data_IF_013220969900
#
_entry.id   IF_013220969900
#
_cell.length_a   1.000
_cell.length_b   1.000
_cell.length_c   1.000
_cell.angle_alpha   90.00
_cell.angle_beta   90.00
_cell.angle_gamma   90.00
#
_symmetry.space_group_name_H-M   'P 1'
#
loop_
_entity.id
_entity.type
_entity.pdbx_description
1 polymer ?
#
# COMPACT_ATOMS: atom_id res chain seq x y z
N UNK A 1 -45.28 9.52 33.82
CA UNK A 1 -44.92 9.29 31.84
C UNK A 1 -43.26 10.30 31.79
N UNK A 2 -42.78 9.82 32.60
CA UNK A 2 -41.34 10.89 32.57
C UNK A 2 -40.07 9.88 32.48
N UNK A 3 -40.12 8.45 32.02
CA UNK A 3 -38.90 7.33 32.18
C UNK A 3 -38.42 6.84 30.35
N UNK A 4 -39.40 7.66 29.36
CA UNK A 4 -38.87 7.60 27.70
C UNK A 4 -37.96 8.04 27.74
N UNK A 5 -37.50 8.96 27.73
CA UNK A 5 -37.00 10.24 27.37
C UNK A 5 -35.79 10.40 27.89
N UNK A 6 -34.97 9.44 28.97
CA UNK A 6 -33.67 9.25 29.54
C UNK A 6 -33.55 8.48 28.78
N UNK A 7 -33.27 7.54 27.61
CA UNK A 7 -32.90 6.52 26.89
C UNK A 7 -32.30 6.76 25.84
N UNK A 8 -33.11 7.74 25.20
CA UNK A 8 -32.60 8.34 23.96
C UNK A 8 -31.61 8.35 23.65
N UNK A 9 -30.52 9.60 24.42
CA UNK A 9 -29.29 9.74 24.21
C UNK A 9 -27.68 9.14 24.34
N UNK A 10 -28.16 7.88 24.87
CA UNK A 10 -27.46 6.57 25.04
C UNK A 10 -27.24 5.84 23.90
N UNK A 11 -28.66 5.82 22.93
CA UNK A 11 -28.42 5.11 21.59
C UNK A 11 -27.65 6.01 20.18
N UNK A 12 -27.31 7.24 20.79
CA UNK A 12 -26.81 8.16 19.82
C UNK A 12 -25.09 7.93 19.45
N UNK A 13 -24.58 7.31 21.14
CA UNK A 13 -23.48 7.34 20.99
C UNK A 13 -22.53 6.40 20.21
N UNK A 14 -23.44 5.74 19.10
CA UNK A 14 -22.55 4.78 18.76
C UNK A 14 -22.54 4.80 17.05
N UNK A 15 -23.13 6.01 16.39
CA UNK A 15 -23.00 6.25 15.45
C UNK A 15 -21.79 7.16 15.04
N UNK A 16 -20.51 6.98 15.66
CA UNK A 16 -18.89 7.66 15.64
C UNK A 16 -19.14 6.54 14.45
N UNK A 17 -19.62 6.50 13.11
CA UNK A 17 -18.87 5.92 12.34
C UNK A 17 -17.68 6.56 11.89
N UNK A 18 -16.36 5.46 11.89
CA UNK A 18 -15.29 5.73 11.93
C UNK A 18 -14.94 6.34 10.59
N UNK A 19 -14.56 7.52 10.05
CA UNK A 19 -14.22 7.77 8.48
C UNK A 19 -12.94 7.21 8.62
N UNK A 20 -12.34 6.16 8.35
CA UNK A 20 -11.26 5.64 7.79
C UNK A 20 -10.37 6.73 7.59
N UNK A 21 -8.72 7.44 7.74
CA UNK A 21 -7.93 8.10 7.26
C UNK A 21 -7.34 7.47 6.19
N UNK A 22 -7.18 8.59 4.60
CA UNK A 22 -6.37 7.69 3.43
C UNK A 22 -4.92 8.11 4.00
N UNK A 23 -4.44 7.34 3.90
CA UNK A 23 -2.60 7.95 3.76
C UNK A 23 -2.13 8.29 2.77
N UNK A 24 -2.87 8.03 1.48
CA UNK A 24 -1.95 8.09 0.01
C UNK A 24 -1.44 9.34 -0.12
N UNK A 25 -1.71 10.25 0.60
CA UNK A 25 -0.94 11.72 0.31
C UNK A 25 0.31 11.52 1.06
N UNK A 26 0.19 11.33 1.66
CA UNK A 26 1.47 11.11 3.24
C UNK A 26 2.45 10.17 2.29
N UNK A 27 2.11 9.04 2.19
CA UNK A 27 2.97 8.47 1.15
C UNK A 27 3.84 8.70 0.16
N UNK A 28 2.69 9.62 -0.68
CA UNK A 28 3.47 10.43 -2.15
C UNK A 28 4.03 10.90 -1.64
N UNK A 29 4.04 11.90 -1.15
CA UNK A 29 5.03 12.83 -0.26
C UNK A 29 6.40 12.14 0.38
N UNK A 30 6.48 11.39 1.02
CA UNK A 30 6.94 10.92 1.85
C UNK A 30 8.46 10.39 0.85
N UNK A 31 7.78 9.15 -0.25
CA UNK A 31 8.56 8.76 -1.12
C UNK A 31 8.83 9.40 -2.14
N UNK A 32 8.66 10.18 -2.73
CA UNK A 32 8.62 11.82 -3.46
C UNK A 32 10.00 12.55 -3.12
N UNK A 33 9.93 12.61 -1.96
CA UNK A 33 11.23 13.26 -1.67
C UNK A 33 12.71 12.37 -1.14
N UNK A 34 11.80 11.13 -0.90
CA UNK A 34 13.05 9.78 -0.61
C UNK A 34 13.51 9.47 -1.94
N UNK A 35 12.73 9.37 -3.03
CA UNK A 35 13.58 9.47 -4.53
C UNK A 35 14.13 10.25 -5.10
N UNK A 36 13.62 11.86 -4.57
CA UNK A 36 14.69 13.03 -4.60
C UNK A 36 15.82 12.96 -4.08
N UNK A 37 16.14 12.48 -2.97
CA UNK A 37 17.35 12.46 -2.05
C UNK A 37 18.09 11.66 -2.56
N UNK A 38 18.03 10.35 -2.46
CA UNK A 38 18.61 8.89 -3.39
C UNK A 38 18.91 8.75 -4.26
N UNK A 39 20.33 8.39 -4.72
CA UNK A 39 20.54 8.16 -6.44
C UNK A 39 20.98 6.20 -6.21
N UNK A 40 20.06 5.74 -5.47
CA UNK A 40 20.90 4.81 -5.10
C UNK A 40 19.47 3.41 -5.12
N UNK A 41 18.56 3.55 -6.54
CA UNK A 41 17.59 3.01 -6.69
C UNK A 41 17.42 2.58 -8.19
N UNK A 42 17.00 1.38 -9.03
CA UNK A 42 17.03 1.23 -9.78
C UNK A 42 15.46 0.97 -10.72
N UNK A 43 14.93 1.75 -11.75
CA UNK A 43 13.95 1.57 -11.97
C UNK A 43 13.50 0.68 -13.54
N UNK A 44 12.77 -0.49 -13.30
CA UNK A 44 12.07 -1.21 -14.21
C UNK A 44 10.30 -0.83 -14.28
N UNK A 45 10.35 -0.11 -15.80
CA UNK A 45 9.58 0.34 -16.34
C UNK A 45 8.80 -0.86 -17.46
N UNK A 46 7.90 -1.14 -17.96
CA UNK A 46 7.65 -1.99 -19.09
C UNK A 46 7.00 -0.99 -20.30
N UNK A 47 7.16 0.17 -20.14
CA UNK A 47 6.91 0.46 -20.86
C UNK A 47 7.94 1.84 -21.98
N UNK A 48 8.46 1.68 -21.37
CA UNK A 48 9.83 2.28 -21.73
C UNK A 48 10.96 2.32 -21.26
N UNK A 49 12.31 1.89 -21.93
CA UNK A 49 13.56 1.58 -21.92
C UNK A 49 14.15 2.73 -20.93
N UNK A 50 13.94 3.82 -20.96
CA UNK A 50 14.53 5.25 -20.71
C UNK A 50 13.91 5.70 -19.58
N UNK A 51 13.69 4.89 -18.01
CA UNK A 51 12.66 5.17 -17.18
C UNK A 51 13.37 6.52 -16.64
N UNK A 52 12.62 7.34 -16.09
CA UNK A 52 13.54 8.72 -15.28
C UNK A 52 12.83 8.79 -14.16
N UNK A 53 13.63 9.32 -13.04
CA UNK A 53 13.00 10.28 -11.45
C UNK A 53 11.27 11.08 -12.26
N UNK A 54 11.59 11.79 -13.41
CA UNK A 54 10.71 12.59 -13.53
C UNK A 54 9.52 12.15 -14.22
N UNK A 55 10.07 11.07 -15.22
CA UNK A 55 8.59 10.39 -15.81
C UNK A 55 7.88 9.27 -14.29
N UNK A 56 8.79 8.64 -13.48
CA UNK A 56 7.98 8.40 -11.98
C UNK A 56 7.00 9.90 -11.31
N UNK A 57 7.74 10.62 -11.16
CA UNK A 57 7.25 12.49 -10.55
C UNK A 57 5.88 12.66 -10.72
N UNK A 58 5.72 12.52 -12.67
CA UNK A 58 4.83 12.56 -13.27
C UNK A 58 3.77 11.75 -13.34
N UNK A 59 4.10 10.54 -13.29
CA UNK A 59 2.98 9.10 -12.87
C UNK A 59 2.51 9.06 -11.61
N UNK A 60 2.79 9.42 -10.61
CA UNK A 60 2.99 10.04 -9.74
C UNK A 60 1.67 10.99 -9.27
N UNK A 61 1.71 12.04 -10.01
CA UNK A 61 0.58 12.93 -10.08
C UNK A 61 -0.63 13.04 -10.01
N UNK A 62 -0.78 11.01 -10.94
CA UNK A 62 -2.51 10.50 -10.96
C UNK A 62 -2.69 10.19 -9.63
N UNK A 63 -2.19 10.05 -8.85
CA UNK A 63 -2.17 9.37 -7.29
C UNK A 63 -2.44 10.36 -6.08
N UNK A 64 -1.61 11.74 -6.76
CA UNK A 64 -1.91 12.73 -5.88
C UNK A 64 -3.63 13.53 -6.05
N UNK A 65 -3.73 13.07 -7.30
CA UNK A 65 -5.25 13.36 -7.87
C UNK A 65 -6.42 12.27 -6.83
N UNK A 66 -5.88 11.20 -6.65
CA UNK A 66 -6.83 10.24 -6.07
C UNK A 66 -6.41 10.68 -4.31
N UNK A 67 -5.54 10.74 -3.86
CA UNK A 67 -5.26 11.09 -2.40
C UNK A 67 -6.39 12.25 -1.81
N UNK A 68 -6.38 13.55 -3.45
CA UNK A 68 -7.19 14.73 -2.52
C UNK A 68 -8.97 14.49 -2.82
N UNK A 69 -9.02 13.14 -2.99
CA UNK A 69 -10.59 12.82 -3.24
C UNK A 69 -11.68 13.42 -1.90
N UNK A 70 -12.73 13.74 -2.16
CA UNK A 70 -13.16 14.03 -0.93
C UNK A 70 -14.44 12.74 -0.66
N UNK A 71 -13.57 12.55 0.67
CA UNK A 71 -14.05 10.47 0.93
C UNK A 71 -15.52 11.18 1.82
N UNK A 72 -16.49 11.97 1.92
CA UNK A 72 -17.58 12.53 2.82
C UNK A 72 -18.69 11.46 2.11
N UNK A 73 -18.52 11.55 0.83
CA UNK A 73 -19.88 10.58 0.11
C UNK A 73 -19.28 9.19 -0.11
N UNK A 74 -18.67 8.53 0.63
CA UNK A 74 -18.22 7.23 0.07
C UNK A 74 -18.59 6.58 1.51
N UNK A 75 -19.19 5.67 1.00
CA UNK A 75 -19.60 4.15 2.15
C UNK A 75 -18.20 3.75 2.18
N UNK A 76 -17.97 3.99 3.92
CA UNK A 76 -16.76 3.52 4.25
C UNK A 76 -16.96 1.87 4.76
N UNK A 77 -15.81 0.88 4.83
CA UNK A 77 -15.50 -0.46 5.17
C UNK A 77 -14.55 -0.64 5.62
N UNK A 78 -14.28 -1.18 7.44
CA UNK A 78 -12.84 -1.92 6.97
C UNK A 78 -12.97 -3.23 8.00
N UNK A 79 -11.93 -3.57 8.08
CA UNK A 79 -12.06 -5.29 7.96
C UNK A 79 -10.58 -5.67 8.14
N UNK A 80 -10.40 -6.84 8.96
CA UNK A 80 -9.17 -7.44 8.70
C UNK A 80 -9.05 -8.77 8.59
N UNK A 81 -8.04 -9.04 7.72
CA UNK A 81 -7.82 -10.48 7.18
C UNK A 81 -5.92 -10.86 7.69
N UNK A 82 -5.95 -11.45 8.54
CA UNK A 82 -4.99 -12.22 9.16
C UNK A 82 -3.57 -11.10 9.73
N UNK A 83 -2.62 -10.38 9.16
CA UNK A 83 -2.05 -9.35 9.66
C UNK A 83 -2.57 -7.53 8.49
N UNK A 84 -3.24 -8.27 7.71
CA UNK A 84 -3.74 -6.98 7.02
C UNK A 84 -4.94 -6.20 7.35
N UNK A 85 -4.60 -4.80 7.29
CA UNK A 85 -6.06 -4.08 7.79
C UNK A 85 -6.77 -3.60 6.45
N UNK A 86 -7.69 -3.56 6.07
CA UNK A 86 -8.27 -3.20 4.98
C UNK A 86 -9.39 -2.23 5.07
N UNK A 87 -9.08 -0.59 4.43
CA UNK A 87 -10.37 0.21 4.47
C UNK A 87 -10.27 0.10 2.78
N UNK A 88 -12.05 0.65 2.93
CA UNK A 88 -12.11 0.95 1.22
C UNK A 88 -13.57 1.28 1.72
N UNK A 89 -13.89 2.99 0.53
CA UNK A 89 -14.37 3.63 0.36
C UNK A 89 -15.10 3.29 -1.06
N UNK A 90 -16.22 3.32 -0.99
CA UNK A 90 -17.44 3.23 -2.29
C UNK A 90 -18.01 4.21 -2.41
N UNK A 91 -17.94 4.65 -3.91
CA UNK A 91 -18.62 6.00 -4.64
C UNK A 91 -19.76 5.02 -5.33
N UNK A 92 -20.80 6.05 -5.14
CA UNK A 92 -22.14 5.58 -5.85
C UNK A 92 -22.14 5.73 -7.66
N UNK A 93 -21.58 7.14 -7.38
CA UNK A 93 -21.50 8.51 -8.20
C UNK A 93 -19.73 8.50 -8.55
N UNK A 94 -19.37 9.17 -10.05
CA UNK A 94 -18.32 9.47 -10.38
C UNK A 94 -17.78 8.40 -11.62
N UNK A 95 -16.76 8.47 -12.12
CA UNK A 95 -15.93 7.22 -12.36
C UNK A 95 -15.03 6.14 -11.28
N UNK A 96 -14.54 6.57 -10.72
CA UNK A 96 -13.93 5.76 -9.71
C UNK A 96 -14.92 5.44 -8.72
N UNK A 97 -14.85 3.84 -8.32
CA UNK A 97 -15.78 2.82 -8.21
C UNK A 97 -15.60 2.61 -6.30
N UNK A 98 -14.21 2.47 -6.34
CA UNK A 98 -13.47 1.92 -4.98
C UNK A 98 -12.17 2.81 -4.72
N UNK A 99 -11.98 2.96 -3.41
CA UNK A 99 -10.70 3.18 -3.24
C UNK A 99 -10.55 1.91 -2.03
N UNK A 100 -9.38 1.46 -2.42
CA UNK A 100 -9.14 0.32 -1.36
C UNK A 100 -7.38 0.66 -0.63
N UNK A 101 -7.20 0.99 1.18
CA UNK A 101 -6.08 0.98 1.28
C UNK A 101 -6.06 -0.43 2.30
N UNK A 102 -4.68 -0.87 1.60
CA UNK A 102 -4.23 -2.32 2.55
C UNK A 102 -2.93 -2.25 2.84
N UNK A 103 -2.92 -1.73 4.95
CA UNK A 103 -1.77 -1.59 5.73
C UNK A 103 -1.55 -3.09 6.35
N UNK A 104 -0.39 -3.58 6.28
CA UNK A 104 0.19 -4.60 6.92
C UNK A 104 1.77 -4.19 7.82
N UNK A 105 1.41 -5.08 8.49
CA UNK A 105 2.41 -5.29 10.11
C UNK A 105 3.16 -6.41 10.09
N UNK A 106 4.51 -6.99 9.48
CA UNK A 106 4.63 -8.13 9.41
C UNK A 106 6.45 -8.04 10.35
N UNK A 107 6.31 -8.87 11.55
CA UNK A 107 7.38 -9.00 12.07
C UNK A 107 7.78 -10.24 11.35
N UNK A 108 9.12 -9.82 10.90
CA UNK A 108 10.58 -10.90 10.58
C UNK A 108 11.56 -11.14 11.22
N UNK A 109 11.29 -12.17 11.86
CA UNK A 109 12.57 -13.04 12.45
C UNK A 109 12.97 -14.33 12.06
N UNK A 110 14.15 -13.99 11.12
CA UNK A 110 14.72 -15.40 10.02
C UNK A 110 16.37 -15.29 10.73
N UNK A 111 16.78 -16.65 10.60
CA UNK A 111 17.97 -16.94 10.26
C UNK A 111 18.17 -17.24 9.12
N UNK A 112 19.35 -16.24 8.18
CA UNK A 112 19.81 -16.84 7.19
C UNK A 112 21.31 -17.55 7.08
N UNK A 113 21.26 -18.26 6.14
CA UNK A 113 22.85 -18.86 6.02
C UNK A 113 23.57 -18.43 4.88
N UNK A 114 24.85 -18.08 4.73
CA UNK A 114 25.45 -17.05 3.91
C UNK A 114 26.73 -18.59 3.19
N UNK A 115 26.28 -18.90 2.05
CA UNK A 115 27.08 -19.42 1.61
C UNK A 115 28.62 -18.44 0.73
N UNK A 116 29.52 -19.24 0.85
CA UNK A 116 30.76 -18.75 0.52
C UNK A 116 31.18 -19.35 -1.12
N UNK A 117 31.80 -18.55 -1.81
CA UNK A 117 32.02 -19.33 -3.32
C UNK A 117 33.57 -20.31 -2.93
N UNK A 118 34.12 -19.43 -1.93
CA UNK A 118 35.48 -20.20 -1.61
C UNK A 118 34.94 -21.12 -0.69
N UNK A 119 35.54 -22.56 -0.94
CA UNK A 119 34.97 -23.21 0.08
C UNK A 119 34.76 -22.77 2.11
N UNK A 120 34.83 -22.24 2.31
CA UNK A 120 34.67 -21.19 3.54
C UNK A 120 33.31 -22.26 4.12
N UNK A 121 33.24 -22.29 5.38
CA UNK A 121 32.25 -23.01 6.59
C UNK A 121 31.00 -21.89 6.35
N UNK A 122 29.89 -22.40 5.67
CA UNK A 122 28.56 -21.52 5.64
C UNK A 122 28.45 -20.34 7.29
N UNK A 123 28.25 -19.44 6.62
CA UNK A 123 27.68 -18.73 8.29
C UNK A 123 26.23 -18.30 7.96
N UNK A 124 26.02 -18.02 9.65
CA UNK A 124 24.31 -17.96 9.77
C UNK A 124 24.90 -16.62 10.37
N UNK A 125 23.17 -15.88 10.09
CA UNK A 125 23.33 -14.26 10.30
C UNK A 125 21.27 -14.28 10.71
N UNK A 126 21.43 -14.04 12.28
CA UNK A 126 19.95 -13.70 12.36
C UNK A 126 19.26 -11.99 11.55
N UNK A 127 18.10 -12.27 11.13
CA UNK A 127 17.55 -10.69 10.34
C UNK A 127 16.58 -11.06 11.43
N UNK A 128 16.18 -9.48 12.24
CA UNK A 128 15.06 -9.18 12.68
C UNK A 128 14.56 -7.62 12.32
N UNK A 129 13.71 -7.66 11.32
CA UNK A 129 12.87 -6.46 11.44
C UNK A 129 11.75 -6.17 11.42
N UNK A 130 10.83 -5.19 11.04
CA UNK A 130 9.38 -4.89 11.44
C UNK A 130 9.29 -4.33 10.14
N UNK A 131 8.05 -5.03 9.16
CA UNK A 131 7.94 -4.16 7.93
C UNK A 131 6.61 -3.13 8.16
N UNK A 132 6.25 -2.10 7.47
CA UNK A 132 4.79 -1.49 7.67
C UNK A 132 4.62 -1.11 5.87
N UNK A 133 3.95 -2.19 5.49
CA UNK A 133 4.01 -1.95 3.69
C UNK A 133 2.21 -1.59 3.70
N UNK A 134 2.28 -0.72 2.84
CA UNK A 134 1.13 0.33 2.37
C UNK A 134 0.75 0.18 0.78
N UNK A 135 -0.48 -0.76 0.82
CA UNK A 135 -1.29 -0.55 -0.97
C UNK A 135 -2.01 0.00 -0.81
N UNK A 136 -2.90 0.93 -1.91
CA UNK A 136 -3.77 1.73 -2.83
C UNK A 136 -3.93 1.11 -3.76
N UNK A 137 -5.45 0.69 -4.19
CA UNK A 137 -5.78 0.12 -5.24
C UNK A 137 -6.93 0.88 -5.70
N UNK A 138 -7.09 1.82 -6.74
CA UNK A 138 -8.45 2.56 -7.30
C UNK A 138 -9.06 1.55 -8.30
N UNK A 139 -9.92 1.35 -8.14
CA UNK A 139 -10.95 0.78 -9.00
C UNK A 139 -12.32 1.63 -9.66
N UNK A 140 -12.13 1.55 -11.24
CA UNK A 140 -13.30 2.09 -11.81
C UNK A 140 -14.03 1.08 -12.56
N UNK A 141 -15.42 1.96 -12.86
CA UNK A 141 -16.14 0.65 -13.54
C UNK A 141 -15.94 -0.07 -14.63
N UNK A 142 -14.24 0.60 -15.75
CA UNK A 142 -14.15 -0.27 -16.34
C UNK A 142 -13.14 -1.33 -16.24
N UNK A 143 -12.22 -0.83 -15.30
CA UNK A 143 -10.83 -1.03 -14.64
C UNK A 143 -10.58 -1.79 -12.77
N UNK A 144 -11.59 -2.80 -12.57
CA UNK A 144 -10.85 -3.00 -11.00
C UNK A 144 -9.78 -2.82 -10.36
N UNK A 145 -8.49 -2.41 -11.29
CA UNK A 145 -7.62 -1.99 -10.46
C UNK A 145 -6.72 -1.52 -11.58
N UNK A 146 -7.40 -0.05 -11.63
CA UNK A 146 -7.04 0.49 -12.87
C UNK A 146 -5.57 1.72 -12.35
N UNK A 147 -5.30 1.69 -11.18
CA UNK A 147 -4.22 2.36 -10.28
C UNK A 147 -3.86 1.29 -9.12
N UNK A 148 -2.82 0.59 -8.87
CA UNK A 148 -2.55 0.16 -8.07
C UNK A 148 -0.65 0.54 -7.36
N UNK A 149 -0.42 0.71 -6.10
CA UNK A 149 0.42 1.64 -5.28
C UNK A 149 1.25 0.78 -4.47
N UNK A 150 2.18 0.47 -4.26
CA UNK A 150 2.67 -0.33 -2.91
C UNK A 150 4.21 0.38 -2.75
N UNK A 151 3.66 0.67 -1.04
CA UNK A 151 5.15 1.13 -0.57
C UNK A 151 5.29 0.06 0.59
N UNK A 152 6.73 0.74 1.46
CA UNK A 152 7.21 -0.14 2.73
C UNK A 152 7.71 1.19 3.17
N UNK A 153 7.00 1.73 4.44
CA UNK A 153 7.31 3.12 5.26
C UNK A 153 8.62 3.36 5.22
N UNK A 154 9.78 2.38 5.93
CA UNK A 154 11.12 2.35 5.75
C UNK A 154 12.20 2.71 4.38
N UNK A 155 11.42 1.34 3.33
CA UNK A 155 11.90 1.80 2.42
C UNK A 155 11.97 2.86 1.31
N UNK A 156 10.33 2.98 1.09
CA UNK A 156 9.41 3.90 0.22
C UNK A 156 9.04 3.61 -0.36
N UNK A 157 8.23 4.07 -2.51
CA UNK A 157 7.71 3.21 -3.01
C UNK A 157 8.79 1.69 -3.41
N UNK A 158 7.96 0.95 -3.70
CA UNK A 158 8.27 0.00 -4.03
C UNK A 158 7.97 -0.62 -5.39
N UNK A 159 6.39 -0.08 -6.08
CA UNK A 159 5.79 -0.78 -7.05
C UNK A 159 4.23 0.49 -7.32
N UNK A 160 3.84 0.68 -8.80
CA UNK A 160 3.15 0.63 -8.66
C UNK A 160 2.31 0.88 -10.54
N UNK A 161 1.24 0.48 -10.57
CA UNK A 161 0.62 0.33 -11.82
C UNK A 161 -0.30 1.52 -12.62
N UNK A 162 -0.37 1.88 -13.60
CA UNK A 162 -1.21 2.73 -14.09
C UNK A 162 -1.46 2.20 -15.58
N UNK A 163 -2.93 1.31 -15.22
CA UNK A 163 -3.56 0.64 -16.56
C UNK A 163 -2.41 -1.01 -16.43
N UNK A 164 -2.01 -0.82 -17.73
CA UNK A 164 -0.95 -1.24 -18.44
C UNK A 164 0.25 -1.58 -17.95
N UNK A 165 0.80 -0.14 -17.69
CA UNK A 165 1.92 -0.06 -17.26
C UNK A 165 2.41 0.21 -16.22
N UNK A 166 3.39 -0.79 -15.78
CA UNK A 166 3.64 -1.22 -14.60
C UNK A 166 5.32 -0.72 -14.12
N UNK A 167 5.80 -0.48 -12.96
CA UNK A 167 6.80 0.42 -12.79
C UNK A 167 7.40 -0.42 -11.22
N UNK A 168 8.05 -0.66 -11.12
CA UNK A 168 8.97 -1.40 -10.18
C UNK A 168 10.04 -0.77 -9.74
N UNK A 169 11.09 0.00 -8.43
CA UNK A 169 11.72 0.59 -7.81
C UNK A 169 12.64 -0.60 -7.07
N UNK A 170 13.99 -0.61 -7.10
CA UNK A 170 14.91 -1.57 -6.80
C UNK A 170 15.76 -0.71 -6.16
N UNK A 171 15.94 -1.02 -5.23
CA UNK A 171 17.37 0.17 -4.40
C UNK A 171 18.51 -1.20 -3.76
N UNK A 172 19.77 0.01 -4.02
CA UNK A 172 20.85 -0.46 -4.29
C UNK A 172 21.11 -1.18 -2.73
N UNK A 173 20.14 -0.65 -2.01
CA UNK A 173 20.62 -0.94 -0.10
C UNK A 173 18.94 -1.58 0.09
N UNK A 174 18.42 -2.86 0.22
CA UNK A 174 17.20 -2.96 0.16
C UNK A 174 16.96 -3.13 1.76
N UNK A 175 16.36 -2.80 2.89
CA UNK A 175 16.15 -3.47 3.96
C UNK A 175 16.03 -5.02 3.96
N UNK A 176 16.88 -5.32 5.29
CA UNK A 176 17.39 -6.67 5.25
C UNK A 176 16.17 -7.52 5.08
N UNK A 177 15.89 -8.69 4.56
CA UNK A 177 14.88 -9.54 4.15
C UNK A 177 13.57 -9.15 3.32
N UNK A 178 13.56 -7.84 2.93
CA UNK A 178 12.73 -7.49 1.77
C UNK A 178 12.63 -8.15 0.82
N UNK A 179 13.68 -8.72 0.43
CA UNK A 179 13.48 -9.50 -1.17
C UNK A 179 13.16 -10.75 -0.74
N UNK A 180 13.07 -11.40 0.61
CA UNK A 180 12.68 -12.55 0.72
C UNK A 180 11.32 -12.58 1.13
N UNK A 181 10.74 -11.39 1.86
CA UNK A 181 9.39 -11.25 1.70
C UNK A 181 8.53 -10.55 0.84
N UNK A 182 8.47 -9.68 -0.07
CA UNK A 182 8.31 -8.86 -0.68
C UNK A 182 7.42 -9.87 -1.55
N UNK A 183 7.93 -10.82 -2.33
CA UNK A 183 7.06 -11.72 -3.12
C UNK A 183 6.47 -12.22 -2.63
N UNK A 184 6.43 -13.12 -1.50
CA UNK A 184 5.03 -13.58 -0.46
C UNK A 184 4.44 -12.64 -0.02
N UNK A 185 4.16 -10.90 0.26
CA UNK A 185 3.48 -10.25 0.89
C UNK A 185 2.40 -9.76 -0.71
N UNK A 186 3.08 -9.98 -1.28
CA UNK A 186 2.58 -9.55 -3.17
C UNK A 186 1.56 -10.51 -3.42
N UNK A 187 1.35 -11.79 -3.52
CA UNK A 187 0.69 -12.86 -3.40
C UNK A 187 -0.38 -12.74 -2.74
N UNK A 188 -0.05 -12.65 -1.30
CA UNK A 188 -0.95 -12.69 -0.42
C UNK A 188 -2.17 -11.31 -0.52
N UNK A 189 -1.20 -10.04 -1.12
CA UNK A 189 -2.28 -8.84 -1.23
C UNK A 189 -3.65 -9.09 -2.37
N UNK A 190 -2.41 -9.69 -3.62
CA UNK A 190 -3.19 -10.25 -4.74
C UNK A 190 -4.48 -10.82 -4.53
N UNK A 191 -4.24 -12.02 -3.57
CA UNK A 191 -5.35 -13.11 -3.30
C UNK A 191 -6.63 -11.89 -2.68
N UNK A 192 -6.10 -11.00 -1.49
CA UNK A 192 -7.11 -10.29 -0.94
C UNK A 192 -7.83 -9.44 -1.89
N UNK A 193 -7.21 -8.58 -2.76
CA UNK A 193 -7.97 -7.78 -3.89
C UNK A 193 -8.89 -8.12 -4.58
N UNK A 194 -8.82 -9.81 -4.86
CA UNK A 194 -9.72 -10.00 -5.87
C UNK A 194 -10.53 -10.40 -5.23
N UNK A 195 -10.85 -10.86 -3.60
CA UNK A 195 -11.45 -11.11 -3.41
C UNK A 195 -12.45 -10.23 -2.79
N UNK A 196 -12.03 -8.92 -3.07
CA UNK A 196 -12.66 -7.55 -2.64
C UNK A 196 -13.49 -7.06 -3.85
N UNK A 197 -13.26 -7.53 -4.71
CA UNK A 197 -13.99 -7.02 -6.27
C UNK A 197 -15.61 -7.50 -6.48
N UNK A 198 -15.85 -8.53 -5.12
CA UNK A 198 -17.84 -9.53 -5.20
C UNK A 198 -18.67 -8.44 -4.40
#
# INVERSE_FOLDING_TARGET
>A
MMLLHAILPLLFSFILVATGELKLQQDLQKDITRLQESNRYFISDNTTETATLQSIVNDLQLFGMVSNLNLSNAKYSQYEQGHHQVQQWHFDEGAIKSITQLESTIAMDTVVTQRYLENRPPSQHRITNNFVFRVYQVSTANEPAKLFYLTEEEQGLLAYHLGEKQVQISYTSPKNGLNHLLPKYQAEVEAILKKSIK
#
